data_IF_881049457490
#
_entry.id   IF_881049457490
#
_cell.length_a   1.000
_cell.length_b   1.000
_cell.length_c   1.000
_cell.angle_alpha   90.00
_cell.angle_beta   90.00
_cell.angle_gamma   90.00
#
_symmetry.space_group_name_H-M   'P 1'
#
loop_
_entity.id
_entity.type
_entity.pdbx_description
1 polymer ?
#
# COMPACT_ATOMS: atom_id res chain seq x y z
N UNK A 1 -15.63 -21.33 28.11
CA UNK A 1 -14.50 -21.69 28.60
C UNK A 1 -13.48 -20.65 27.94
N UNK A 2 -12.92 -20.55 29.54
CA UNK A 2 -12.14 -18.69 28.79
C UNK A 2 -10.81 -19.60 28.45
N UNK A 3 -11.00 -18.99 27.18
CA UNK A 3 -9.36 -19.59 26.38
C UNK A 3 -8.42 -18.15 26.37
N UNK A 4 -8.26 -17.98 27.71
CA UNK A 4 -7.02 -17.35 27.85
C UNK A 4 -5.69 -17.57 27.36
N UNK A 5 -5.14 -17.31 26.36
CA UNK A 5 -3.72 -17.83 25.33
C UNK A 5 -2.81 -17.54 26.56
N UNK A 6 -2.21 -18.51 27.28
CA UNK A 6 -0.85 -18.20 28.10
C UNK A 6 0.15 -17.68 27.17
N UNK A 7 0.61 -16.42 28.20
CA UNK A 7 1.72 -15.44 27.20
C UNK A 7 2.83 -16.85 26.93
N UNK A 8 3.39 -16.33 26.00
CA UNK A 8 4.60 -17.46 25.62
C UNK A 8 6.17 -16.43 25.92
N UNK A 9 6.78 -17.04 26.91
CA UNK A 9 8.13 -16.34 27.27
C UNK A 9 9.54 -17.54 26.56
N UNK A 10 9.67 -16.60 25.58
CA UNK A 10 10.32 -16.78 24.75
C UNK A 10 12.02 -17.12 25.33
N UNK A 11 11.99 -16.47 26.65
CA UNK A 11 13.78 -17.14 26.88
C UNK A 11 13.58 -18.72 27.53
N UNK A 12 12.75 -19.66 27.21
CA UNK A 12 12.10 -20.79 27.65
C UNK A 12 12.36 -21.50 25.67
N UNK A 13 12.76 -20.70 24.98
CA UNK A 13 12.83 -21.58 23.73
C UNK A 13 13.71 -20.59 23.11
N UNK A 14 14.44 -21.63 22.05
CA UNK A 14 15.40 -21.57 20.95
C UNK A 14 14.31 -20.76 19.27
N UNK A 15 15.02 -19.47 18.92
CA UNK A 15 14.55 -19.93 18.05
C UNK A 15 14.05 -20.48 16.78
N UNK A 16 14.99 -21.92 16.52
CA UNK A 16 14.89 -22.80 15.58
C UNK A 16 13.31 -24.00 15.96
N UNK A 17 12.96 -23.77 17.50
CA UNK A 17 11.75 -24.36 17.81
C UNK A 17 10.68 -23.35 18.03
N UNK A 18 10.85 -22.12 17.11
CA UNK A 18 10.05 -21.32 16.29
C UNK A 18 9.77 -21.42 14.89
N UNK A 19 10.29 -21.98 14.57
CA UNK A 19 10.57 -22.29 12.32
C UNK A 19 11.22 -21.28 12.66
N UNK A 20 12.38 -19.92 12.89
CA UNK A 20 13.17 -19.51 12.92
C UNK A 20 14.56 -20.09 12.33
N UNK A 21 15.30 -19.25 11.56
CA UNK A 21 16.60 -19.61 11.00
C UNK A 21 17.45 -20.05 11.95
N UNK A 22 18.36 -20.78 12.21
CA UNK A 22 19.21 -21.14 13.19
C UNK A 22 20.88 -20.66 13.13
N UNK A 23 21.13 -19.80 12.25
CA UNK A 23 21.27 -18.50 12.45
C UNK A 23 21.33 -17.57 13.88
N UNK A 24 20.15 -17.53 14.37
CA UNK A 24 20.16 -17.03 15.58
C UNK A 24 19.97 -18.13 16.59
N UNK A 25 21.31 -18.19 17.53
CA UNK A 25 21.53 -19.03 18.66
C UNK A 25 20.46 -18.54 19.57
N UNK A 26 19.73 -17.50 19.68
CA UNK A 26 18.96 -17.36 21.00
C UNK A 26 18.14 -15.75 21.09
N UNK A 27 17.45 -15.89 21.96
CA UNK A 27 16.23 -14.32 21.47
C UNK A 27 17.43 -13.73 22.91
N UNK A 28 17.39 -12.18 22.77
CA UNK A 28 17.96 -11.49 23.36
C UNK A 28 17.20 -11.10 24.40
N UNK A 29 17.19 -10.93 25.83
CA UNK A 29 16.37 -10.39 26.57
C UNK A 29 15.31 -9.65 26.14
N UNK A 30 15.54 -8.07 26.00
CA UNK A 30 14.80 -7.20 25.11
C UNK A 30 13.80 -7.85 24.40
N UNK A 31 14.30 -8.66 23.12
CA UNK A 31 13.34 -9.15 22.54
C UNK A 31 12.08 -10.13 23.67
N UNK A 32 12.60 -11.03 24.28
CA UNK A 32 11.97 -11.86 24.83
C UNK A 32 10.54 -10.80 25.96
N UNK A 33 11.15 -10.20 26.72
CA UNK A 33 10.46 -8.85 26.98
C UNK A 33 9.68 -7.81 26.10
N UNK A 34 10.14 -7.50 24.98
CA UNK A 34 9.27 -6.74 24.23
C UNK A 34 8.21 -8.15 23.63
N UNK A 35 8.10 -8.97 23.64
CA UNK A 35 6.96 -10.21 22.90
C UNK A 35 6.23 -10.66 23.79
N UNK A 36 6.54 -10.67 25.37
CA UNK A 36 5.86 -11.17 26.41
C UNK A 36 5.03 -9.54 27.04
N UNK A 37 5.84 -8.45 27.00
CA UNK A 37 4.94 -7.47 26.60
C UNK A 37 3.65 -6.99 25.89
N UNK A 38 4.31 -7.24 24.31
CA UNK A 38 3.12 -7.14 23.44
C UNK A 38 1.92 -8.02 23.42
N UNK A 39 1.95 -9.48 24.05
CA UNK A 39 1.20 -10.81 24.29
C UNK A 39 0.07 -10.28 25.37
N UNK A 40 0.88 -9.48 26.38
CA UNK A 40 -0.04 -8.97 27.30
C UNK A 40 -0.93 -7.59 26.89
N UNK A 41 -0.47 -6.99 26.11
CA UNK A 41 -1.31 -5.84 25.79
C UNK A 41 -2.57 -6.16 24.80
N UNK A 42 -2.41 -7.36 23.72
CA UNK A 42 -3.49 -7.78 23.09
C UNK A 42 -4.39 -8.87 23.84
N UNK A 43 -3.75 -9.39 24.88
CA UNK A 43 -4.61 -10.25 25.44
C UNK A 43 -5.41 -8.76 27.08
N UNK A 44 -5.24 -7.69 27.12
CA UNK A 44 -5.71 -7.06 28.13
C UNK A 44 -6.72 -6.14 26.90
N UNK A 45 -7.14 -6.27 25.47
CA UNK A 45 -8.08 -5.79 24.50
C UNK A 45 -7.80 -4.75 24.11
N UNK A 46 -6.10 -4.40 24.04
CA UNK A 46 -6.29 -3.00 23.22
C UNK A 46 -5.91 -3.67 21.97
N UNK A 47 -5.85 -2.89 20.69
CA UNK A 47 -5.43 -3.50 19.64
C UNK A 47 -4.06 -2.98 18.72
N UNK A 48 -3.82 -2.05 20.02
CA UNK A 48 -2.47 -1.28 19.33
C UNK A 48 -1.24 -1.46 20.70
N UNK A 49 0.04 -1.85 19.88
CA UNK A 49 1.22 -1.83 21.28
C UNK A 49 2.37 -1.19 20.37
N UNK A 50 2.84 0.04 20.79
CA UNK A 50 3.90 1.12 20.81
C UNK A 50 5.41 0.01 21.12
N UNK A 51 5.88 -0.48 20.73
CA UNK A 51 7.19 -0.92 20.93
C UNK A 51 8.32 0.13 20.11
N UNK A 52 8.84 -0.04 21.38
CA UNK A 52 10.14 1.45 21.39
C UNK A 52 11.99 0.55 21.43
N UNK A 53 12.48 -0.10 20.48
CA UNK A 53 13.68 -1.08 20.20
C UNK A 53 14.60 -0.28 20.16
N UNK A 54 15.95 -0.51 20.54
CA UNK A 54 17.05 0.46 19.94
C UNK A 54 17.45 0.24 18.26
N UNK A 55 18.18 0.74 17.97
CA UNK A 55 19.17 0.19 17.01
C UNK A 55 19.83 -1.05 17.27
N UNK A 56 19.84 -2.00 15.99
CA UNK A 56 20.45 -3.34 17.18
C UNK A 56 20.24 -4.05 17.95
N UNK A 57 18.82 -3.67 18.41
CA UNK A 57 18.33 -4.85 19.31
C UNK A 57 17.81 -6.00 18.44
N UNK A 58 17.91 -5.97 17.05
CA UNK A 58 16.89 -7.15 16.14
C UNK A 58 15.45 -7.04 16.19
N UNK A 59 15.02 -5.92 15.96
CA UNK A 59 13.50 -5.69 15.71
C UNK A 59 12.91 -6.97 14.57
N UNK A 60 14.09 -7.16 13.65
CA UNK A 60 13.13 -8.30 12.63
C UNK A 60 13.17 -9.54 13.30
N UNK A 61 13.63 -10.23 14.46
CA UNK A 61 13.70 -10.95 14.90
C UNK A 61 12.81 -10.88 15.62
N UNK A 62 12.47 -10.07 16.87
CA UNK A 62 11.20 -9.92 17.08
C UNK A 62 10.11 -9.40 16.54
N UNK A 63 9.83 -9.41 15.33
CA UNK A 63 8.86 -8.79 14.80
C UNK A 63 8.53 -10.49 14.15
N UNK A 64 9.64 -11.28 13.62
CA UNK A 64 8.98 -12.69 13.33
C UNK A 64 8.47 -13.73 14.39
N UNK A 65 9.64 -13.54 15.21
CA UNK A 65 8.99 -14.09 16.79
C UNK A 65 7.70 -14.21 17.07
N UNK A 66 7.45 -12.64 17.63
CA UNK A 66 5.64 -12.25 17.75
C UNK A 66 5.00 -12.86 16.71
N UNK A 67 4.90 -12.90 15.38
CA UNK A 67 4.30 -13.36 14.36
C UNK A 67 4.37 -15.37 14.74
N UNK A 68 5.02 -15.89 14.97
CA UNK A 68 5.30 -17.70 15.24
C UNK A 68 4.60 -17.65 16.67
N UNK A 69 4.90 -16.49 17.35
CA UNK A 69 3.95 -16.83 19.16
C UNK A 69 2.75 -16.77 19.07
N UNK A 70 2.34 -15.94 18.21
CA UNK A 70 0.85 -15.71 18.04
C UNK A 70 -0.09 -16.75 17.08
N UNK A 71 0.81 -17.04 16.39
CA UNK A 71 0.24 -18.43 15.54
C UNK A 71 -0.90 -17.46 14.09
N UNK A 72 -0.99 -16.40 14.09
CA UNK A 72 -1.68 -15.84 13.34
C UNK A 72 -1.16 -15.01 11.79
N UNK A 73 -1.81 -15.22 10.58
CA UNK A 73 -1.39 -14.68 9.76
C UNK A 73 -1.00 -13.15 9.89
N UNK A 74 0.34 -12.86 9.73
CA UNK A 74 0.92 -11.78 9.65
C UNK A 74 1.67 -11.09 8.59
N UNK A 75 1.25 -9.46 8.45
CA UNK A 75 1.74 -8.51 7.39
C UNK A 75 3.07 -7.99 8.39
N UNK A 76 3.98 -7.53 7.87
CA UNK A 76 5.01 -7.10 8.20
C UNK A 76 5.18 -5.36 7.39
N UNK A 77 5.16 -4.65 7.56
CA UNK A 77 5.46 -3.25 6.77
C UNK A 77 6.73 -2.76 7.22
N UNK A 78 7.28 -2.37 5.84
CA UNK A 78 9.03 -1.65 5.76
C UNK A 78 9.37 -0.34 5.27
N UNK A 79 10.00 0.59 5.65
CA UNK A 79 10.09 1.83 4.98
C UNK A 79 10.59 2.25 3.60
N UNK A 80 11.47 1.27 3.70
CA UNK A 80 12.46 0.66 2.41
C UNK A 80 12.31 -0.46 1.72
N UNK A 81 12.69 -0.63 0.18
CA UNK A 81 13.13 -2.17 -0.03
C UNK A 81 14.06 -2.46 0.44
N UNK A 82 14.82 -1.96 0.82
CA UNK A 82 16.47 -2.19 1.77
C UNK A 82 16.41 -3.20 2.75
N UNK A 83 14.92 -2.75 3.43
CA UNK A 83 14.80 -3.49 4.84
C UNK A 83 14.38 -4.52 4.58
N UNK A 84 13.31 -4.56 3.10
CA UNK A 84 12.51 -5.44 2.45
C UNK A 84 13.39 -6.77 2.64
N UNK A 85 14.39 -6.47 1.72
CA UNK A 85 15.47 -7.00 1.40
C UNK A 85 16.57 -7.99 2.28
N UNK A 86 16.25 -6.83 3.79
CA UNK A 86 17.18 -7.84 4.79
C UNK A 86 16.02 -8.56 5.58
N UNK A 87 14.81 -8.35 5.48
CA UNK A 87 13.72 -9.67 6.46
C UNK A 87 13.97 -10.58 5.50
N UNK A 88 13.90 -10.56 4.27
CA UNK A 88 14.25 -11.62 2.92
C UNK A 88 15.20 -12.51 3.44
N UNK A 89 16.63 -12.13 2.91
CA UNK A 89 18.09 -12.84 3.40
C UNK A 89 17.70 -12.99 4.81
N UNK A 90 17.09 -13.01 5.56
CA UNK A 90 17.27 -13.10 7.01
C UNK A 90 15.96 -14.36 7.11
N UNK A 91 14.94 -14.52 6.41
CA UNK A 91 13.47 -14.99 7.27
C UNK A 91 13.01 -15.62 5.89
N UNK A 92 13.57 -15.69 4.62
CA UNK A 92 12.70 -16.29 3.33
C UNK A 92 12.61 -18.18 3.61
N UNK A 93 13.91 -18.66 4.47
CA UNK A 93 14.08 -20.11 4.35
C UNK A 93 12.91 -20.06 5.85
N UNK A 94 12.54 -19.53 6.75
CA UNK A 94 11.38 -19.46 7.13
C UNK A 94 10.15 -19.32 6.93
N UNK A 95 9.74 -19.25 5.33
CA UNK A 95 8.19 -18.99 4.61
C UNK A 95 7.94 -17.53 4.83
N UNK A 96 8.83 -16.22 4.67
CA UNK A 96 8.47 -14.96 4.97
C UNK A 96 8.45 -15.13 3.34
N UNK A 97 7.26 -14.63 3.10
CA UNK A 97 7.24 -13.93 1.53
C UNK A 97 6.95 -12.64 1.26
N UNK A 98 7.57 -11.98 0.11
CA UNK A 98 6.75 -10.45 0.09
C UNK A 98 6.58 -10.53 -0.91
N UNK A 99 5.82 -8.88 -1.56
CA UNK A 99 5.33 -8.44 -2.76
C UNK A 99 5.95 -6.83 -2.88
N UNK A 100 5.88 -6.59 -4.14
CA UNK A 100 6.22 -4.91 -4.23
C UNK A 100 5.40 -4.51 -5.14
N UNK A 101 5.80 -3.55 -5.61
CA UNK A 101 5.07 -2.58 -7.24
C UNK A 101 5.86 -3.53 -8.16
N UNK A 102 4.59 -3.55 -9.09
CA UNK A 102 4.87 -4.19 -10.33
C UNK A 102 6.06 -4.03 -11.03
N UNK A 103 6.64 -2.96 -11.01
CA UNK A 103 7.96 -1.97 -11.50
C UNK A 103 9.03 -3.17 -11.02
N UNK A 104 8.77 -4.05 -9.99
CA UNK A 104 10.03 -4.27 -9.36
C UNK A 104 10.29 -5.94 -10.17
N UNK A 105 9.28 -6.53 -11.00
CA UNK A 105 9.29 -7.36 -11.47
C UNK A 105 9.38 -7.24 -12.97
N UNK A 106 10.21 -8.78 -13.96
CA UNK A 106 10.43 -8.35 -14.97
C UNK A 106 9.19 -9.15 -16.15
N UNK A 107 9.26 -8.16 -16.78
CA UNK A 107 7.89 -7.90 -17.54
C UNK A 107 7.81 -9.88 -18.55
N UNK A 108 7.52 -11.10 -18.48
CA UNK A 108 7.39 -12.01 -18.87
C UNK A 108 7.14 -11.43 -20.96
N UNK A 109 6.07 -10.70 -20.69
CA UNK A 109 5.89 -10.92 -22.42
C UNK A 109 7.03 -9.69 -23.24
N UNK A 110 7.82 -9.20 -22.30
CA UNK A 110 8.67 -8.15 -22.77
C UNK A 110 9.59 -8.31 -22.12
N UNK A 111 10.97 -9.50 -22.18
CA UNK A 111 12.31 -9.19 -21.47
C UNK A 111 13.08 -8.23 -22.20
N UNK A 112 13.79 -7.51 -21.77
CA UNK A 112 14.23 -7.54 -20.15
C UNK A 112 13.28 -6.58 -19.16
N UNK A 113 12.19 -5.77 -20.39
CA UNK A 113 11.51 -4.48 -19.82
C UNK A 113 10.76 -5.21 -18.03
N UNK A 114 10.91 -4.05 -17.71
CA UNK A 114 9.76 -4.31 -16.33
C UNK A 114 8.32 -4.30 -16.44
N UNK A 115 7.57 -4.64 -15.06
CA UNK A 115 6.48 -4.43 -15.58
C UNK A 115 5.90 -2.96 -15.51
N UNK A 116 5.08 -2.17 -16.53
CA UNK A 116 4.82 -0.86 -16.84
C UNK A 116 3.65 -1.12 -16.86
N UNK A 117 2.35 -2.17 -17.36
CA UNK A 117 1.25 -2.09 -17.87
C UNK A 117 0.53 -2.49 -17.24
N UNK A 118 -1.22 -2.29 -17.03
CA UNK A 118 -1.72 -3.27 -15.90
C UNK A 118 -3.55 -4.01 -17.06
N UNK A 119 -4.24 -3.72 -17.12
CA UNK A 119 -5.21 -4.68 -17.53
C UNK A 119 -6.15 -3.61 -18.66
N UNK A 120 -6.04 -2.38 -18.22
CA UNK A 120 -6.54 -1.15 -19.18
C UNK A 120 -5.61 -0.63 -20.13
N UNK A 121 -4.33 -0.88 -19.81
CA UNK A 121 -3.31 -0.39 -20.95
C UNK A 121 -2.81 -1.78 -21.79
N UNK A 122 -3.94 -2.71 -21.82
CA UNK A 122 -3.98 -3.82 -23.11
C UNK A 122 -2.90 -5.19 -22.48
N UNK A 123 -2.24 -5.14 -21.25
CA UNK A 123 -1.68 -5.98 -20.66
C UNK A 123 -2.32 -7.37 -21.05
N UNK A 124 -2.14 -8.52 -21.53
CA UNK A 124 -2.68 -9.64 -22.13
C UNK A 124 -2.20 -10.90 -20.90
N UNK A 125 -1.63 -10.47 -20.04
CA UNK A 125 -0.86 -11.51 -18.85
C UNK A 125 -2.02 -10.88 -17.71
N UNK A 126 -2.00 -10.07 -17.94
CA UNK A 126 -2.93 -9.91 -16.39
C UNK A 126 -4.16 -10.53 -15.96
N UNK A 127 -3.82 -10.77 -14.55
CA UNK A 127 -4.75 -11.66 -14.19
C UNK A 127 -4.51 -13.05 -14.04
N UNK A 128 -3.05 -13.31 -15.00
CA UNK A 128 -2.12 -14.76 -15.16
C UNK A 128 -1.46 -14.78 -14.06
N UNK A 129 -1.10 -16.26 -14.11
CA UNK A 129 0.14 -16.92 -13.09
C UNK A 129 1.33 -16.79 -13.78
N UNK A 130 1.47 -17.35 -14.96
CA UNK A 130 2.06 -16.49 -16.28
C UNK A 130 3.14 -15.16 -16.44
N UNK A 131 2.29 -14.57 -15.70
CA UNK A 131 3.01 -13.34 -15.32
C UNK A 131 3.66 -13.08 -13.50
N UNK A 132 4.65 -12.85 -13.81
CA UNK A 132 6.00 -13.22 -12.23
C UNK A 132 5.42 -12.02 -11.16
N UNK A 133 4.40 -11.15 -11.48
CA UNK A 133 3.94 -10.22 -10.21
C UNK A 133 2.46 -10.56 -10.13
N UNK A 134 1.65 -11.74 -11.51
CA UNK A 134 0.75 -11.71 -10.66
C UNK A 134 0.54 -13.15 -9.77
N UNK A 135 1.66 -13.46 -10.11
CA UNK A 135 2.59 -15.03 -9.72
C UNK A 135 2.72 -14.84 -7.76
N UNK A 136 3.52 -13.62 -8.20
CA UNK A 136 4.00 -13.33 -6.95
C UNK A 136 2.75 -12.88 -5.93
N UNK A 137 1.39 -11.78 -5.96
CA UNK A 137 0.52 -11.69 -5.66
C UNK A 137 -0.17 -12.57 -5.57
N UNK A 138 -0.18 -13.63 -6.39
CA UNK A 138 -0.75 -14.71 -5.84
C UNK A 138 -0.41 -14.70 -4.39
N UNK A 139 0.95 -16.02 -4.45
CA UNK A 139 1.21 -16.12 -3.51
C UNK A 139 1.29 -14.96 -2.15
N UNK A 140 1.64 -14.14 -2.14
CA UNK A 140 1.40 -12.70 -1.06
C UNK A 140 -0.36 -13.14 -0.63
N UNK A 141 -1.05 -13.32 -1.57
CA UNK A 141 -2.40 -13.49 -1.11
C UNK A 141 -2.61 -15.33 0.01
N UNK A 142 -1.60 -16.21 -0.12
CA UNK A 142 -1.57 -17.22 0.44
C UNK A 142 -0.53 -17.26 1.68
N UNK A 143 -0.24 -16.20 1.92
CA UNK A 143 0.94 -16.02 2.61
C UNK A 143 0.82 -16.37 4.10
N UNK A 144 1.09 -16.86 5.04
CA UNK A 144 0.86 -16.83 6.69
C UNK A 144 2.05 -15.66 7.22
N UNK A 145 2.94 -15.33 6.45
CA UNK A 145 3.72 -13.94 7.04
C UNK A 145 4.21 -13.57 5.63
N UNK A 146 3.54 -12.41 5.77
CA UNK A 146 4.09 -11.28 4.34
C UNK A 146 4.90 -10.02 4.60
N UNK A 147 6.01 -9.92 3.76
CA UNK A 147 6.33 -8.47 4.13
C UNK A 147 6.54 -7.98 2.76
N UNK A 148 6.00 -6.36 3.08
CA UNK A 148 5.72 -5.41 1.93
C UNK A 148 6.07 -4.32 2.25
N UNK A 149 6.11 -3.09 1.50
CA UNK A 149 6.60 -1.77 1.66
C UNK A 149 5.22 -1.10 2.32
N UNK A 150 5.32 0.69 2.94
CA UNK A 150 3.98 0.96 3.22
C UNK A 150 3.28 1.76 1.86
N UNK A 151 4.25 1.97 1.19
CA UNK A 151 3.72 2.46 -0.01
C UNK A 151 2.69 1.27 -0.97
N UNK A 152 3.40 0.14 -1.36
CA UNK A 152 2.60 -0.77 -1.71
C UNK A 152 1.31 -1.12 -1.07
N UNK A 153 1.43 -1.41 0.34
CA UNK A 153 -0.15 -1.82 1.55
C UNK A 153 -0.79 -0.90 1.57
N UNK A 154 -0.49 0.30 1.50
CA UNK A 154 -1.58 1.46 1.29
C UNK A 154 -2.28 1.48 0.47
N UNK A 155 -1.25 1.57 -0.97
CA UNK A 155 -2.23 1.59 -2.43
C UNK A 155 -2.83 0.57 -2.59
N UNK A 156 -2.17 -0.88 -2.13
CA UNK A 156 -3.16 -2.09 -2.79
C UNK A 156 -4.38 -2.02 -1.92
N UNK A 157 -4.54 -1.73 -0.49
CA UNK A 157 -5.96 -1.29 -0.20
C UNK A 157 -6.49 -0.29 -0.36
N UNK A 158 -6.45 0.91 -0.89
CA UNK A 158 -7.24 1.78 -1.37
C UNK A 158 -7.91 1.53 -2.45
N UNK A 159 -6.79 1.30 -3.25
CA UNK A 159 -7.22 1.21 -4.82
C UNK A 159 -7.08 -0.08 -5.52
N UNK A 160 -6.54 -1.26 -4.70
CA UNK A 160 -6.76 -2.81 -5.23
C UNK A 160 -8.30 -3.45 -5.03
N UNK A 161 -8.40 -3.73 -6.19
CA UNK A 161 -9.89 -4.97 -6.23
C UNK A 161 -9.63 -5.61 -4.76
N UNK A 162 -10.26 -5.20 -3.54
CA UNK A 162 -10.71 -6.35 -2.54
C UNK A 162 -8.97 -6.27 -1.43
N UNK A 163 -8.10 -5.63 -1.72
CA UNK A 163 -6.90 -5.69 -0.87
C UNK A 163 -5.76 -6.61 -1.43
N UNK A 164 -5.18 -7.00 -0.46
CA UNK A 164 -4.07 -8.02 -0.61
C UNK A 164 -4.73 -9.64 -0.05
N UNK A 165 -5.44 -9.74 0.71
CA UNK A 165 -6.50 -10.91 1.10
C UNK A 165 -7.86 -10.22 0.23
N UNK A 166 -7.88 -9.95 -0.71
CA UNK A 166 -9.48 -10.21 -1.50
C UNK A 166 -9.37 -11.62 -1.90
N UNK A 167 -10.72 -11.89 -1.63
CA UNK A 167 -11.28 -12.91 -2.47
C UNK A 167 -11.42 -13.86 -3.37
N UNK A 168 -11.01 -13.34 -4.42
CA UNK A 168 -11.07 -13.75 -6.11
C UNK A 168 -9.38 -13.83 -6.22
N UNK A 169 -9.21 -15.28 -6.22
CA UNK A 169 -7.97 -15.72 -7.22
C UNK A 169 -8.40 -15.68 -8.47
N UNK A 170 -7.62 -16.34 -9.35
CA UNK A 170 -7.51 -17.20 -10.43
C UNK A 170 -8.71 -18.05 -10.87
N UNK A 171 -9.44 -18.11 -11.74
CA UNK A 171 -10.54 -19.34 -11.76
C UNK A 171 -9.75 -20.52 -11.82
N UNK A 172 -10.24 -21.23 -10.44
CA UNK A 172 -9.91 -22.46 -10.51
C UNK A 172 -9.16 -22.66 -8.69
N UNK A 173 -8.97 -21.70 -8.54
CA UNK A 173 -7.78 -20.95 -7.29
C UNK A 173 -8.77 -20.98 -5.55
N UNK A 174 -8.22 -21.69 -5.00
CA UNK A 174 -9.28 -21.74 -3.72
C UNK A 174 -9.11 -20.45 -3.42
N UNK A 175 -10.44 -20.02 -2.46
CA UNK A 175 -10.23 -18.90 -1.62
C UNK A 175 -9.65 -18.86 -0.75
N UNK A 176 -9.03 -17.63 -0.44
CA UNK A 176 -7.94 -17.42 0.75
C UNK A 176 -8.95 -17.48 2.24
N UNK A 177 -8.70 -17.88 3.09
CA UNK A 177 -10.27 -18.38 4.16
C UNK A 177 -9.70 -17.19 5.30
N UNK A 178 -8.40 -17.22 5.79
CA UNK A 178 -8.07 -16.17 6.52
C UNK A 178 -7.61 -15.27 6.51
N UNK A 179 -8.35 -13.91 7.11
CA UNK A 179 -8.16 -12.43 7.44
C UNK A 179 -6.31 -12.40 8.11
N UNK A 180 -6.30 -11.09 7.76
CA UNK A 180 -4.44 -11.01 8.71
C UNK A 180 -4.88 -10.44 10.44
N UNK A 181 -4.55 -11.40 10.97
CA UNK A 181 -4.59 -10.96 12.07
C UNK A 181 -3.61 -10.53 13.30
N UNK A 182 -2.28 -9.76 12.38
CA UNK A 182 -1.32 -9.71 13.03
C UNK A 182 -0.85 -8.28 11.75
N UNK A 183 -0.52 -6.90 12.32
CA UNK A 183 0.36 -5.92 11.24
C UNK A 183 1.40 -5.37 12.19
N UNK A 184 2.82 -5.57 11.58
CA UNK A 184 3.86 -5.09 12.35
C UNK A 184 4.60 -3.90 11.06
N UNK A 185 4.04 -2.73 12.12
CA UNK A 185 4.64 -1.79 11.32
C UNK A 185 6.45 -1.26 11.46
N UNK A 186 6.75 -2.20 11.32
CA UNK A 186 9.05 -1.48 11.55
C UNK A 186 8.72 0.07 10.74
N UNK A 187 10.06 0.57 11.77
CA UNK A 187 9.87 2.39 11.13
C UNK A 187 8.87 3.19 11.22
N UNK A 188 7.77 2.88 12.22
CA UNK A 188 6.36 3.14 12.02
C UNK A 188 6.24 4.37 12.32
N UNK A 189 7.40 5.85 12.32
CA UNK A 189 7.09 7.09 11.97
C UNK A 189 6.74 7.27 10.36
N UNK A 190 7.30 6.18 9.44
CA UNK A 190 6.96 6.26 8.10
C UNK A 190 5.49 5.67 7.90
N UNK A 191 5.02 5.52 8.89
CA UNK A 191 3.55 4.89 8.02
C UNK A 191 2.63 6.16 7.87
N UNK A 192 2.73 7.38 7.95
CA UNK A 192 1.67 8.57 7.82
C UNK A 192 2.48 9.55 6.91
N UNK A 193 3.82 9.10 6.36
CA UNK A 193 4.14 10.11 5.60
C UNK A 193 3.79 9.04 4.07
N UNK A 194 3.67 7.80 4.15
CA UNK A 194 3.29 7.02 3.52
C UNK A 194 1.58 6.45 3.10
N UNK A 195 1.02 6.91 4.29
CA UNK A 195 -0.55 7.11 4.26
C UNK A 195 -0.86 8.77 3.57
N UNK A 196 -0.12 9.90 4.03
CA UNK A 196 0.07 10.75 3.47
C UNK A 196 -0.16 11.18 1.56
N UNK A 197 1.20 10.51 1.26
CA UNK A 197 1.32 9.97 -0.10
C UNK A 197 0.36 9.17 -1.08
N UNK A 198 -0.01 8.32 -0.30
CA UNK A 198 -1.07 7.92 -1.35
C UNK A 198 -2.58 8.62 -1.34
N UNK A 199 -2.85 9.22 -0.53
CA UNK A 199 -4.13 10.20 -0.15
C UNK A 199 -4.00 11.38 -0.84
N UNK A 200 -2.83 11.59 -1.28
CA UNK A 200 -2.40 12.53 -2.50
C UNK A 200 -3.06 12.58 -3.74
N UNK A 201 -3.64 13.41 -4.28
CA UNK A 201 -4.04 13.53 -5.85
C UNK A 201 -3.31 14.58 -6.11
N UNK A 202 -3.03 14.15 -8.20
CA UNK A 202 -2.45 15.23 -8.41
C UNK A 202 -3.45 15.48 -9.62
N UNK A 203 -3.45 16.63 -10.28
CA UNK A 203 -3.98 16.59 -12.15
C UNK A 203 -3.10 17.39 -12.81
N UNK A 204 -2.54 17.32 -13.93
CA UNK A 204 -1.86 17.41 -14.63
C UNK A 204 -2.47 18.06 -15.90
N UNK A 205 -1.65 19.33 -15.98
CA UNK A 205 -2.21 20.26 -17.28
C UNK A 205 -2.37 19.31 -18.75
N UNK A 206 -1.21 18.46 -18.40
CA UNK A 206 -1.02 17.14 -19.99
C UNK A 206 -1.99 16.44 -19.57
N UNK A 207 -2.46 15.60 -18.48
CA UNK A 207 -3.52 14.93 -18.63
C UNK A 207 -5.05 15.62 -19.08
N UNK A 208 -4.98 16.69 -18.44
CA UNK A 208 -6.42 18.02 -19.57
C UNK A 208 -6.25 18.41 -20.56
N UNK A 209 -5.39 18.38 -21.45
CA UNK A 209 -5.10 18.74 -22.64
C UNK A 209 -5.36 17.31 -23.55
N UNK A 210 -4.93 16.06 -22.86
CA UNK A 210 -5.46 14.99 -23.43
C UNK A 210 -6.81 14.92 -23.40
N UNK A 211 -7.99 15.46 -22.72
CA UNK A 211 -9.37 15.39 -23.01
C UNK A 211 -9.85 16.63 -23.51
N UNK A 212 -8.84 17.76 -24.18
CA UNK A 212 -9.03 18.84 -24.44
C UNK A 212 -9.94 20.04 -23.50
N UNK A 213 -9.31 20.19 -22.65
CA UNK A 213 -9.71 20.85 -21.35
C UNK A 213 -9.08 21.49 -20.34
N UNK A 214 -7.64 21.32 -20.99
CA UNK A 214 -6.84 21.97 -20.13
C UNK A 214 -6.76 24.21 -19.69
N UNK A 215 -7.41 24.42 -21.28
CA UNK A 215 -7.79 25.68 -20.58
C UNK A 215 -8.75 25.85 -20.08
N UNK A 216 -10.10 25.34 -20.46
CA UNK A 216 -11.32 25.13 -19.47
C UNK A 216 -10.68 25.40 -17.85
N UNK A 217 -9.91 24.64 -17.74
CA UNK A 217 -9.27 23.79 -15.90
C UNK A 217 -9.01 24.86 -15.90
N UNK A 218 -7.92 25.97 -16.59
CA UNK A 218 -6.93 26.78 -15.75
C UNK A 218 -8.01 27.88 -15.64
N UNK A 219 -8.96 28.23 -16.42
CA UNK A 219 -9.90 29.33 -16.61
C UNK A 219 -10.49 29.70 -15.46
N UNK A 220 -10.54 28.27 -14.85
CA UNK A 220 -11.88 27.85 -13.37
C UNK A 220 -10.95 28.23 -12.51
N UNK A 221 -9.43 27.56 -12.76
CA UNK A 221 -8.45 27.31 -11.72
C UNK A 221 -8.12 29.12 -10.98
N UNK A 222 -7.99 29.56 -12.19
CA UNK A 222 -7.42 30.69 -11.89
C UNK A 222 -7.80 31.56 -11.42
N UNK A 223 -9.79 31.78 -11.29
CA UNK A 223 -10.21 32.63 -10.78
C UNK A 223 -10.29 32.16 -9.39
N UNK A 224 -9.71 31.47 -8.36
CA UNK A 224 -9.84 30.74 -7.24
C UNK A 224 -9.02 29.80 -6.51
N UNK A 225 -8.17 30.60 -5.63
CA UNK A 225 -6.98 30.51 -4.97
C UNK A 225 -7.33 30.26 -3.49
N UNK A 226 -8.72 29.68 -3.23
CA UNK A 226 -9.64 29.34 -1.83
C UNK A 226 -8.93 28.24 -1.58
N UNK A 227 -8.57 28.06 -0.42
CA UNK A 227 -8.55 26.50 0.39
C UNK A 227 -9.94 25.68 0.32
N UNK A 228 -10.58 26.10 -0.27
CA UNK A 228 -12.22 25.86 -0.65
C UNK A 228 -11.65 24.66 -1.22
N UNK A 229 -12.00 23.32 -0.76
CA UNK A 229 -12.42 22.11 -1.67
C UNK A 229 -13.21 22.06 -2.73
N UNK A 230 -14.96 22.81 -2.07
CA UNK A 230 -15.72 23.15 -3.52
C UNK A 230 -15.54 23.02 -4.63
N UNK A 231 -15.13 24.61 -5.13
CA UNK A 231 -15.11 25.02 -6.16
C UNK A 231 -13.92 23.80 -7.18
N UNK A 232 -12.97 23.34 -6.66
CA UNK A 232 -12.41 21.97 -7.42
C UNK A 232 -13.19 20.64 -7.90
N UNK A 233 -14.17 20.06 -6.60
CA UNK A 233 -15.30 19.27 -6.35
C UNK A 233 -16.44 19.43 -7.81
N UNK A 234 -16.56 20.72 -7.92
CA UNK A 234 -17.95 20.90 -9.32
C UNK A 234 -17.10 21.20 -10.10
N UNK A 235 -15.71 21.65 -10.37
CA UNK A 235 -14.89 21.16 -11.78
C UNK A 235 -14.94 20.15 -12.10
N UNK A 236 -14.32 18.92 -11.39
CA UNK A 236 -14.15 17.90 -11.11
C UNK A 236 -15.30 17.26 -12.09
N UNK A 237 -16.64 17.07 -10.55
CA UNK A 237 -17.60 16.83 -11.62
C UNK A 237 -17.91 17.02 -13.39
N UNK A 238 -17.98 18.26 -13.39
CA UNK A 238 -18.54 19.18 -14.33
C UNK A 238 -17.52 18.17 -15.67
N UNK A 239 -15.98 17.61 -15.13
CA UNK A 239 -15.44 17.16 -16.44
C UNK A 239 -15.25 15.59 -16.44
N UNK A 240 -15.47 14.96 -15.38
CA UNK A 240 -15.45 13.57 -14.95
C UNK A 240 -16.16 12.32 -15.97
N UNK A 241 -17.48 13.36 -16.67
CA UNK A 241 -17.92 12.09 -17.62
C UNK A 241 -16.96 12.72 -19.18
N UNK A 242 -16.85 13.49 -19.62
CA UNK A 242 -16.02 13.66 -20.68
C UNK A 242 -14.43 13.11 -20.59
N UNK A 243 -13.83 12.89 -19.16
CA UNK A 243 -12.61 11.96 -19.08
C UNK A 243 -12.65 10.39 -18.75
N UNK A 244 -14.08 10.42 -18.04
CA UNK A 244 -14.44 8.16 -18.39
C UNK A 244 -14.74 8.35 -19.57
N UNK A 245 -15.96 9.09 -20.54
CA UNK A 245 -16.03 8.61 -21.87
C UNK A 245 -14.49 8.64 -23.00
N UNK A 246 -13.71 9.44 -22.64
CA UNK A 246 -12.02 9.68 -23.32
C UNK A 246 -11.21 8.21 -22.95
N UNK A 247 -11.32 7.64 -21.69
CA UNK A 247 -11.07 6.42 -21.55
C UNK A 247 -11.77 5.14 -21.95
N UNK A 248 -12.52 5.39 -21.90
CA UNK A 248 -12.86 4.26 -22.49
C UNK A 248 -13.05 4.10 -24.36
N UNK A 249 -12.90 5.16 -24.76
CA UNK A 249 -12.80 5.15 -26.30
C UNK A 249 -11.10 4.55 -26.52
N UNK A 250 -10.37 5.51 -25.81
CA UNK A 250 -8.77 5.07 -25.83
C UNK A 250 -8.51 3.60 -25.55
N UNK A 251 -9.01 3.09 -24.68
CA UNK A 251 -9.20 1.28 -24.25
C UNK A 251 -9.83 0.90 -25.41
N UNK A 252 -10.53 0.71 -26.12
CA UNK A 252 -11.00 0.12 -27.26
C UNK A 252 -10.32 0.53 -28.52
N UNK A 253 -9.94 1.93 -28.89
CA UNK A 253 -9.15 1.27 -29.29
C UNK A 253 -7.78 1.36 -29.45
N UNK A 254 -6.89 1.26 -27.97
CA UNK A 254 -6.09 0.08 -27.94
C UNK A 254 -6.06 -1.19 -28.47
N UNK A 255 -7.42 -1.71 -27.78
CA UNK A 255 -8.06 -3.14 -27.65
C UNK A 255 -7.83 -3.59 -29.21
N UNK A 256 -8.56 -2.97 -30.31
CA UNK A 256 -8.04 -3.14 -31.58
C UNK A 256 -7.14 -2.69 -32.24
N UNK A 257 -5.98 -1.85 -31.61
CA UNK A 257 -5.12 -1.40 -32.30
C UNK A 257 -4.06 -2.72 -32.28
N UNK A 258 -4.06 -3.37 -30.93
CA UNK A 258 -3.11 -4.17 -30.58
C UNK A 258 -3.55 -5.60 -31.41
N UNK A 259 -5.02 -6.33 -31.77
CA UNK A 259 -5.15 -7.38 -32.12
C UNK A 259 -5.37 -7.11 -34.15
N UNK A 260 -4.66 -5.79 -34.54
CA UNK A 260 -4.53 -5.69 -35.83
C UNK A 260 -3.08 -5.16 -36.80
N UNK A 261 -2.09 -5.76 -35.43
CA UNK A 261 -0.86 -5.67 -35.92
C UNK A 261 -0.33 -4.25 -36.40
N UNK A 262 -0.61 -3.12 -35.71
CA UNK A 262 -0.50 -2.05 -35.56
C UNK A 262 1.03 -1.19 -35.67
N UNK A 263 2.02 -0.67 -36.12
CA UNK A 263 3.58 -0.68 -35.21
C UNK A 263 3.04 -0.26 -33.78
N UNK A 264 4.24 -0.72 -33.52
CA UNK A 264 4.59 -1.01 -31.91
C UNK A 264 4.99 0.91 -31.08
N UNK A 265 5.31 1.57 -31.58
CA UNK A 265 5.43 3.05 -31.13
C UNK A 265 4.11 3.70 -31.37
N UNK A 266 3.02 3.38 -31.98
CA UNK A 266 1.63 4.00 -31.86
C UNK A 266 1.12 3.35 -30.43
N UNK A 267 1.24 1.69 -30.58
CA UNK A 267 0.77 1.08 -29.07
C UNK A 267 1.21 1.63 -28.10
N UNK A 268 2.58 1.47 -27.97
CA UNK A 268 3.46 2.58 -26.73
C UNK A 268 2.10 3.98 -26.01
N UNK A 269 2.61 5.13 -27.32
CA UNK A 269 1.48 6.27 -27.42
C UNK A 269 0.18 6.22 -26.74
N UNK A 270 -0.22 5.02 -27.37
CA UNK A 270 -2.26 4.62 -27.11
C UNK A 270 -2.14 4.22 -25.59
N UNK A 271 -1.16 3.52 -24.99
CA UNK A 271 -1.28 2.65 -23.47
C UNK A 271 -0.61 3.92 -22.81
N UNK A 272 0.29 4.78 -23.00
CA UNK A 272 0.36 5.76 -22.26
C UNK A 272 -0.81 6.84 -22.30
N UNK A 273 -1.27 7.28 -23.01
CA UNK A 273 -2.64 8.05 -23.12
C UNK A 273 -3.47 7.12 -22.23
N UNK A 274 -4.09 5.81 -22.68
CA UNK A 274 -5.30 5.13 -21.19
C UNK A 274 -4.68 5.29 -20.24
N UNK A 275 -3.41 5.32 -19.69
CA UNK A 275 -2.82 5.29 -18.57
C UNK A 275 -2.98 6.63 -18.16
N UNK A 276 -2.70 7.87 -18.50
CA UNK A 276 -2.62 9.08 -18.49
C UNK A 276 -4.10 9.07 -17.81
N UNK A 277 -5.28 8.94 -19.18
CA UNK A 277 -6.77 8.93 -18.72
C UNK A 277 -7.23 7.93 -17.35
N UNK A 278 -6.68 7.31 -17.28
CA UNK A 278 -7.19 6.30 -16.08
C UNK A 278 -6.67 6.93 -14.64
N UNK A 279 -5.63 7.73 -15.04
CA UNK A 279 -5.11 8.37 -13.64
C UNK A 279 -5.92 9.64 -13.34
N UNK A 280 -6.17 10.26 -14.39
CA UNK A 280 -7.20 11.54 -14.26
C UNK A 280 -8.41 11.46 -13.82
N UNK A 281 -9.09 10.43 -14.26
CA UNK A 281 -10.46 9.69 -14.00
C UNK A 281 -10.64 9.50 -12.44
N UNK A 282 -9.46 8.37 -12.02
CA UNK A 282 -9.49 8.09 -10.46
C UNK A 282 -9.15 9.52 -9.82
N UNK A 283 -7.84 10.57 -9.97
CA UNK A 283 -8.14 11.89 -9.43
C UNK A 283 -9.33 12.61 -9.52
N UNK A 284 -10.07 12.67 -10.00
CA UNK A 284 -11.23 13.25 -10.46
C UNK A 284 -12.32 12.90 -9.59
N UNK A 285 -12.52 11.58 -9.26
CA UNK A 285 -13.26 11.09 -9.00
C UNK A 285 -13.16 10.78 -6.97
N UNK A 286 -11.39 10.88 -7.09
CA UNK A 286 -11.33 10.91 -5.07
C UNK A 286 -11.18 12.32 -5.37
N UNK A 287 -11.08 13.75 -6.43
CA UNK A 287 -11.06 14.94 -5.75
C UNK A 287 -13.14 14.98 -5.47
N UNK A 288 -14.20 14.50 -6.07
CA UNK A 288 -15.38 14.67 -5.80
C UNK A 288 -15.53 13.91 -4.36
N UNK A 289 -14.65 12.67 -3.99
CA UNK A 289 -15.03 12.40 -2.71
C UNK A 289 -14.59 13.20 -1.37
N UNK A 290 -14.26 14.19 -1.56
CA UNK A 290 -13.11 15.08 -0.60
C UNK A 290 -14.00 16.25 0.15
N UNK A 291 -13.69 15.56 1.86
CA UNK A 291 -14.69 16.56 2.47
C UNK A 291 -14.25 18.16 2.51
N UNK A 292 -15.02 19.33 2.58
CA UNK A 292 -13.96 20.66 3.42
C UNK A 292 -13.41 20.34 4.20
N UNK A 293 -12.45 21.22 4.73
CA UNK A 293 -11.50 21.42 5.78
C UNK A 293 -10.27 20.46 5.66
N UNK A 294 -10.54 18.70 5.05
CA UNK A 294 -9.42 18.01 5.00
C UNK A 294 -8.14 18.28 4.42
N UNK A 295 -8.58 18.90 3.24
CA UNK A 295 -7.38 19.14 1.97
C UNK A 295 -7.16 20.79 2.14
N UNK A 296 -5.74 20.72 1.51
CA UNK A 296 -5.24 21.94 0.88
C UNK A 296 -5.00 21.63 -0.10
N UNK A 297 -5.31 22.81 -1.45
CA UNK A 297 -4.51 22.89 -2.68
C UNK A 297 -3.65 23.59 -3.12
N UNK A 298 -2.36 22.97 -3.78
CA UNK A 298 -1.18 23.66 -4.33
C UNK A 298 -1.04 23.55 -5.63
N UNK A 299 -0.59 24.72 -6.16
CA UNK A 299 -0.07 24.55 -7.61
C UNK A 299 1.01 25.00 -8.01
N UNK A 300 1.62 24.11 -8.82
CA UNK A 300 2.86 24.44 -8.75
C UNK A 300 3.31 23.92 -10.40
N UNK A 301 4.32 25.05 -11.16
CA UNK A 301 4.80 24.64 -12.56
C UNK A 301 5.93 23.18 -12.30
N UNK A 302 5.46 22.14 -13.69
CA UNK A 302 6.44 21.38 -13.51
C UNK A 302 6.83 21.26 -15.09
N UNK A 303 7.87 20.74 -15.10
CA UNK A 303 8.89 20.89 -16.40
C UNK A 303 8.54 20.24 -17.79
N UNK A 304 7.73 19.24 -17.55
CA UNK A 304 7.61 18.26 -18.54
C UNK A 304 6.12 17.98 -18.99
N UNK A 305 4.99 17.81 -17.94
CA UNK A 305 3.14 18.24 -17.63
C UNK A 305 2.86 19.29 -17.67
N UNK A 306 3.73 20.60 -17.45
CA UNK A 306 2.66 21.83 -17.38
C UNK A 306 2.44 21.81 -15.75
N UNK A 307 1.53 22.82 -15.44
CA UNK A 307 0.90 22.66 -14.65
C UNK A 307 0.64 21.89 -13.71
N UNK A 308 0.86 21.69 -12.30
CA UNK A 308 0.33 20.22 -11.47
C UNK A 308 -0.60 20.58 -10.65
N UNK A 309 -1.65 20.40 -10.37
CA UNK A 309 -2.55 21.18 -8.77
C UNK A 309 -2.44 19.94 -8.45
N UNK A 310 -1.78 19.89 -7.20
CA UNK A 310 -1.74 18.73 -6.10
C UNK A 310 -3.17 18.68 -4.78
N UNK A 311 -3.62 17.83 -4.33
CA UNK A 311 -4.68 18.19 -3.42
C UNK A 311 -3.94 17.02 -2.03
N UNK A 312 -3.40 17.61 -0.82
CA UNK A 312 -2.75 17.19 0.30
C UNK A 312 -3.76 17.25 0.93
N UNK A 313 -4.04 15.98 1.63
CA UNK A 313 -5.25 15.51 2.81
C UNK A 313 -4.05 16.71 4.63
N UNK A 314 -4.70 17.49 4.61
CA UNK A 314 -4.46 18.15 6.23
C UNK A 314 -4.32 16.99 7.27
N UNK A 315 -4.92 16.15 7.50
CA UNK A 315 -4.40 15.34 8.36
C UNK A 315 -4.73 13.52 7.97
N UNK A 316 -3.66 13.30 7.80
CA UNK A 316 -3.81 11.77 6.96
C UNK A 316 -4.16 10.87 8.36
N UNK A 317 -3.98 11.13 9.40
CA UNK A 317 -4.59 10.42 10.69
C UNK A 317 -6.14 10.21 11.14
N UNK A 318 -7.04 10.54 9.65
CA UNK A 318 -8.36 10.55 10.08
C UNK A 318 -8.56 9.30 8.94
N UNK A 319 -7.81 9.10 8.21
CA UNK A 319 -7.79 7.76 7.42
C UNK A 319 -6.95 6.73 7.58
N UNK A 320 -6.63 6.56 8.60
CA UNK A 320 -5.44 5.82 9.10
C UNK A 320 -6.10 4.29 9.51
N UNK A 321 -7.20 4.34 9.16
CA UNK A 321 -7.79 2.90 9.53
C UNK A 321 -7.63 2.52 8.04
N UNK A 322 -6.99 2.99 6.81
CA UNK A 322 -6.99 2.97 5.40
C UNK A 322 -5.31 1.99 5.30
N UNK A 323 -4.79 2.12 6.67
CA UNK A 323 -3.54 2.09 6.52
C UNK A 323 -3.85 0.42 7.75
N UNK A 324 -4.56 0.89 8.85
CA UNK A 324 -4.69 -0.59 9.54
C UNK A 324 -5.19 -1.89 9.24
N UNK A 325 -6.46 -1.40 8.18
CA UNK A 325 -7.20 -2.50 7.37
C UNK A 325 -8.40 -3.27 8.36
N UNK A 326 -8.81 -2.58 9.34
CA UNK A 326 -9.53 -3.38 10.77
C UNK A 326 -8.59 -4.80 10.68
N UNK A 327 -7.58 -4.82 11.04
CA UNK A 327 -6.51 -5.81 11.59
C UNK A 327 -6.72 -5.82 13.51
N UNK A 328 -7.03 -6.67 14.06
CA UNK A 328 -7.40 -6.60 15.60
C UNK A 328 -5.83 -6.42 16.33
N UNK A 329 -5.12 -6.63 15.79
CA UNK A 329 -3.79 -6.80 16.33
C UNK A 329 -2.73 -5.90 15.44
N UNK A 330 -2.22 -4.57 16.06
CA UNK A 330 -1.32 -4.21 15.08
C UNK A 330 -0.24 -3.57 16.20
N UNK A 331 1.19 -3.59 15.60
CA UNK A 331 2.24 -3.37 16.81
C UNK A 331 2.97 -2.13 15.78
N UNK A 332 3.32 -0.69 16.80
CA UNK A 332 3.60 -0.07 15.97
C UNK A 332 5.61 0.43 16.48
N UNK A 333 6.52 -0.27 16.00
CA UNK A 333 7.70 -0.38 16.51
C UNK A 333 9.03 0.77 15.34
N UNK A 334 9.71 1.11 16.43
CA UNK A 334 10.41 2.28 15.91
C UNK A 334 11.33 2.27 16.77
N UNK A 335 12.97 2.98 16.84
CA UNK A 335 13.92 3.38 17.83
C UNK A 335 13.40 4.22 18.41
N UNK A 336 12.85 5.43 17.70
CA UNK A 336 12.16 6.86 18.32
C UNK A 336 10.86 6.43 18.80
N UNK A 337 10.26 5.67 18.53
CA UNK A 337 8.64 5.91 18.91
C UNK A 337 8.45 6.83 19.82
N UNK A 338 7.49 7.51 19.99
CA UNK A 338 6.79 8.56 21.34
C UNK A 338 5.33 8.41 21.29
N UNK A 339 4.52 8.74 22.47
CA UNK A 339 3.22 8.56 22.48
C UNK A 339 2.36 9.61 21.64
N UNK A 340 3.16 10.67 21.19
CA UNK A 340 2.96 11.68 20.52
C UNK A 340 2.88 11.09 18.95
N UNK A 341 3.96 10.26 18.25
CA UNK A 341 3.93 9.42 17.53
C UNK A 341 2.69 8.54 16.66
N UNK A 342 1.83 8.19 17.77
CA UNK A 342 0.80 7.18 17.91
C UNK A 342 -0.37 8.01 17.75
N UNK A 343 -0.38 9.36 18.60
CA UNK A 343 -1.75 10.43 18.62
C UNK A 343 -1.31 10.72 16.22
N UNK A 344 -0.58 10.95 15.58
CA UNK A 344 -0.36 11.61 14.71
C UNK A 344 -0.96 10.52 14.07
N UNK A 345 -0.73 9.40 14.35
CA UNK A 345 -1.45 7.75 13.32
C UNK A 345 -2.98 7.85 13.42
N UNK A 346 -3.25 8.65 14.32
CA UNK A 346 -4.60 8.44 14.47
C UNK A 346 -5.04 7.30 15.37
N UNK A 347 -4.10 6.82 16.57
CA UNK A 347 -4.35 5.91 17.00
C UNK A 347 -4.88 6.00 18.71
N UNK A 348 -6.08 6.17 18.75
CA UNK A 348 -6.85 6.82 20.28
C UNK A 348 -6.21 5.77 21.42
N UNK A 349 -5.95 6.95 22.90
CA UNK A 349 -5.19 6.40 23.99
C UNK A 349 -6.03 5.40 24.46
N UNK A 350 -6.93 5.32 24.16
CA UNK A 350 -7.88 3.87 24.73
C UNK A 350 -7.62 2.78 23.77
N UNK A 351 -7.27 2.54 23.01
CA UNK A 351 -6.89 1.43 21.87
C UNK A 351 -5.46 0.91 22.35
N UNK A 352 -4.54 1.60 22.58
CA UNK A 352 -3.28 1.29 22.85
C UNK A 352 -2.44 1.29 24.01
N UNK A 353 -1.22 0.45 24.17
CA UNK A 353 -0.25 0.61 25.31
C UNK A 353 1.00 1.04 24.74
#
# INVERSE_FOLDING_TARGET
MDGRMSTVDLRLFEPDELNLPSKFACFREIQAQAVEWTQSVFQSGKRFAGVCLPTGAGKTLYAMALARVLGVPTVILTSTKGLQEQYLDDFASAGLVDIRGKENYACVGKPPARCKYGPHEGCLLAGDLGCTYESARWEAKQAKTLITNYSYWVRANIFGPGGLRATVGPPGAQEVSDPWGLLICDEGHHAMEALAGALRVQVTERQLRAIGLGEYWKEKASGDTSDEIMPWKELAEAIAIRAQSELKSSVELLRVSAKSGVAQGKLIMLRERVRDLDTLTQSLDSIVGMQDKDWVVEQRQGTTVGRVWTFDCVWPGMWSEKLWCQIPNVVVMSATLKPMSMNLLGIKKEERE
#
